data_IF_557184978293
#
_entry.id   IF_557184978293
#
_cell.length_a   1.000
_cell.length_b   1.000
_cell.length_c   1.000
_cell.angle_alpha   90.00
_cell.angle_beta   90.00
_cell.angle_gamma   90.00
#
_symmetry.space_group_name_H-M   'P 1'
#
loop_
_entity.id
_entity.type
_entity.pdbx_description
1 polymer ?
#
# COMPACT_ATOMS: atom_id res chain seq x y z
N UNK A 1 30.28 -0.31 -5.35
CA UNK A 1 28.66 -0.38 -5.24
C UNK A 1 27.80 0.64 -6.30
N UNK A 2 28.74 1.57 -7.16
CA UNK A 2 27.99 2.90 -7.77
C UNK A 2 28.21 1.90 -9.52
N UNK A 3 29.26 0.63 -9.34
CA UNK A 3 29.44 0.23 -10.62
C UNK A 3 28.37 -0.83 -10.98
N UNK A 4 27.64 -0.91 -9.91
CA UNK A 4 26.27 -2.44 -9.57
C UNK A 4 24.67 -2.28 -10.29
N UNK A 5 24.88 -0.23 -10.55
CA UNK A 5 23.53 0.17 -10.58
C UNK A 5 23.59 1.25 -11.32
N UNK A 6 24.12 1.27 -12.60
CA UNK A 6 24.63 2.42 -13.81
C UNK A 6 23.29 3.74 -13.58
N UNK A 7 22.15 3.54 -12.98
CA UNK A 7 20.85 4.49 -12.71
C UNK A 7 21.45 5.58 -11.73
N UNK A 8 22.53 4.82 -10.72
CA UNK A 8 23.14 6.13 -9.55
C UNK A 8 23.89 7.02 -10.09
N UNK A 9 24.44 7.16 -11.50
CA UNK A 9 25.48 7.40 -11.74
C UNK A 9 24.56 8.99 -12.86
N UNK A 10 23.11 8.68 -12.75
CA UNK A 10 22.79 9.59 -13.54
C UNK A 10 22.43 10.80 -12.72
N UNK A 11 22.10 10.70 -11.19
CA UNK A 11 21.78 11.85 -10.50
C UNK A 11 22.85 12.59 -9.86
N UNK A 12 23.03 13.91 -9.76
CA UNK A 12 23.87 14.51 -9.01
C UNK A 12 24.03 14.06 -7.68
N UNK A 13 25.81 13.92 -7.13
CA UNK A 13 25.80 13.39 -6.01
C UNK A 13 24.82 14.39 -4.31
N UNK A 14 24.60 15.66 -4.55
CA UNK A 14 23.79 15.96 -3.42
C UNK A 14 22.18 15.49 -4.00
N UNK A 15 21.83 15.54 -4.88
CA UNK A 15 20.47 14.95 -5.22
C UNK A 15 20.35 13.19 -4.82
N UNK A 16 21.66 12.72 -5.03
CA UNK A 16 21.37 11.26 -4.68
C UNK A 16 21.46 11.24 -3.00
N UNK A 17 22.12 12.00 -2.26
CA UNK A 17 21.69 12.11 -0.80
C UNK A 17 20.33 12.82 -0.24
N UNK A 18 19.99 14.14 -0.84
CA UNK A 18 19.03 14.34 -0.47
C UNK A 18 17.98 12.98 -0.64
N UNK A 19 17.66 12.38 -1.63
CA UNK A 19 17.03 11.41 -1.80
C UNK A 19 17.05 10.14 -0.78
N UNK A 20 18.25 9.74 -0.23
CA UNK A 20 18.65 8.75 0.48
C UNK A 20 18.36 9.25 1.74
N UNK A 21 18.49 10.77 2.69
CA UNK A 21 17.88 11.18 3.51
C UNK A 21 16.87 10.68 3.61
N UNK A 22 16.10 11.57 2.41
CA UNK A 22 14.37 11.33 2.30
C UNK A 22 13.99 10.38 2.76
N UNK A 23 14.85 9.20 2.52
CA UNK A 23 14.06 7.50 2.22
C UNK A 23 14.38 6.76 3.58
N UNK A 24 15.16 7.32 4.36
CA UNK A 24 15.62 7.47 5.74
C UNK A 24 14.64 7.58 6.49
N UNK A 25 14.55 8.90 6.89
CA UNK A 25 13.35 9.69 7.49
C UNK A 25 12.06 9.31 7.25
N UNK A 26 11.42 8.86 5.74
CA UNK A 26 10.72 8.36 5.51
C UNK A 26 9.71 7.22 6.25
N UNK A 27 11.06 6.07 6.31
CA UNK A 27 10.86 5.03 6.69
C UNK A 27 11.54 4.72 8.10
N UNK A 28 12.08 5.47 8.60
CA UNK A 28 12.50 5.22 9.94
C UNK A 28 13.85 4.84 9.71
N UNK A 29 14.68 4.36 8.92
CA UNK A 29 15.41 3.25 8.55
C UNK A 29 16.75 4.19 8.74
N UNK A 30 18.32 2.92 9.34
CA UNK A 30 19.17 3.88 8.66
C UNK A 30 19.99 3.84 7.43
N UNK A 31 20.97 4.47 7.13
CA UNK A 31 21.28 4.76 6.15
C UNK A 31 21.73 4.07 5.43
N UNK A 32 22.31 2.44 5.93
CA UNK A 32 22.68 1.78 4.84
C UNK A 32 21.11 0.15 4.36
N UNK A 33 20.20 0.67 5.02
CA UNK A 33 18.99 0.29 4.73
C UNK A 33 18.34 1.38 3.56
N UNK A 34 18.53 2.21 3.36
CA UNK A 34 17.89 3.45 2.60
C UNK A 34 18.31 3.49 1.39
N UNK A 35 20.16 3.08 1.48
CA UNK A 35 20.93 2.78 0.39
C UNK A 35 20.84 1.58 -0.54
N UNK A 36 20.33 0.36 0.41
CA UNK A 36 20.13 -0.67 0.03
C UNK A 36 18.88 -0.85 -0.80
N UNK A 37 17.54 -0.02 -0.03
CA UNK A 37 16.30 -0.22 -0.96
C UNK A 37 16.73 1.05 -2.06
N UNK A 38 17.45 1.82 -2.14
CA UNK A 38 17.19 2.61 -3.09
C UNK A 38 18.44 2.15 -4.29
N UNK A 39 19.15 1.14 -4.04
CA UNK A 39 20.08 0.62 -5.45
C UNK A 39 18.91 -0.87 -5.71
N UNK A 40 18.54 -1.52 -5.17
CA UNK A 40 17.25 -2.29 -5.11
C UNK A 40 16.01 -1.33 -5.98
N UNK A 41 15.93 -0.37 -5.82
CA UNK A 41 14.77 0.33 -6.79
C UNK A 41 15.14 1.56 -7.29
N UNK A 42 15.89 1.79 -8.14
CA UNK A 42 16.93 3.17 -8.58
C UNK A 42 15.81 4.29 -9.40
N UNK A 43 14.73 3.72 -9.77
CA UNK A 43 13.59 4.90 -9.46
C UNK A 43 12.69 5.53 -8.40
N UNK A 44 13.12 5.19 -7.54
CA UNK A 44 12.65 5.91 -5.90
C UNK A 44 13.74 6.98 -5.98
N UNK A 45 14.64 7.35 -6.38
CA UNK A 45 15.74 8.48 -6.87
C UNK A 45 15.20 9.41 -7.60
N UNK A 46 14.42 9.08 -8.94
CA UNK A 46 13.46 10.27 -9.46
C UNK A 46 12.26 10.74 -8.58
N UNK A 47 11.77 10.05 -7.32
CA UNK A 47 10.71 10.69 -7.05
C UNK A 47 11.22 11.56 -5.95
N UNK A 48 10.35 13.15 -5.90
CA UNK A 48 10.60 14.37 -5.09
C UNK A 48 10.73 13.89 -3.62
N UNK A 49 11.96 14.41 -2.67
CA UNK A 49 11.92 13.94 -1.78
C UNK A 49 10.59 14.38 -0.94
N UNK A 50 10.17 15.17 -1.25
CA UNK A 50 8.44 15.48 -0.34
C UNK A 50 7.68 14.21 -0.04
N UNK A 51 7.40 13.81 -1.48
CA UNK A 51 6.59 12.76 -2.03
C UNK A 51 6.45 11.65 -1.58
N UNK A 52 8.37 11.26 -1.04
CA UNK A 52 8.49 10.05 -0.53
C UNK A 52 8.12 10.40 1.12
N UNK A 53 8.60 11.50 1.77
CA UNK A 53 8.72 11.80 2.94
C UNK A 53 6.88 12.02 3.28
N UNK A 54 5.93 12.16 2.34
CA UNK A 54 5.03 12.32 2.65
C UNK A 54 4.00 11.13 2.46
N UNK A 55 4.32 10.25 1.77
CA UNK A 55 3.93 8.62 1.30
C UNK A 55 4.10 7.96 2.82
N UNK A 56 5.33 7.99 3.31
CA UNK A 56 6.24 6.91 4.12
C UNK A 56 5.38 7.19 5.23
N UNK A 57 4.75 8.76 5.41
CA UNK A 57 4.45 9.29 7.15
C UNK A 57 2.64 8.76 7.25
N UNK A 58 2.39 8.89 5.71
CA UNK A 58 0.68 8.50 5.20
C UNK A 58 0.42 7.59 6.11
N UNK A 59 1.21 6.11 5.26
CA UNK A 59 1.20 4.98 6.10
C UNK A 59 1.16 4.51 6.99
N UNK A 60 2.51 4.75 7.77
CA UNK A 60 3.09 4.53 8.80
C UNK A 60 1.80 5.42 10.02
N UNK A 61 1.33 6.24 9.73
CA UNK A 61 0.01 7.27 10.61
C UNK A 61 -1.09 6.35 10.42
N UNK A 62 -1.06 5.91 9.12
CA UNK A 62 -3.37 5.28 8.86
C UNK A 62 -2.69 4.13 8.94
N UNK A 63 -1.74 3.09 8.73
CA UNK A 63 -2.08 1.76 9.05
C UNK A 63 -1.16 1.06 10.23
N UNK A 64 -0.46 2.52 11.16
CA UNK A 64 0.01 2.23 12.23
C UNK A 64 1.05 1.02 12.11
N UNK A 65 1.71 1.30 10.94
CA UNK A 65 2.90 0.68 10.66
C UNK A 65 4.52 0.78 11.62
N UNK A 66 5.31 -0.07 12.20
CA UNK A 66 6.45 0.02 12.72
C UNK A 66 7.42 0.37 11.67
N UNK A 67 8.48 1.00 11.36
CA UNK A 67 9.71 1.40 10.92
C UNK A 67 9.90 -0.04 9.70
N UNK A 68 10.24 -1.39 10.73
CA UNK A 68 10.62 -2.45 9.91
C UNK A 68 9.29 -2.85 9.05
N UNK A 69 8.05 -2.84 9.37
CA UNK A 69 6.75 -3.66 9.05
C UNK A 69 6.80 -2.02 7.35
N UNK A 70 7.22 -1.49 7.74
CA UNK A 70 7.05 -0.26 6.69
C UNK A 70 7.81 -0.28 5.53
N UNK A 71 9.01 -0.77 5.93
CA UNK A 71 10.11 -1.23 5.14
C UNK A 71 10.22 -2.49 4.74
N UNK A 72 9.36 -3.02 5.17
CA UNK A 72 9.31 -4.30 4.06
C UNK A 72 8.07 -4.20 3.53
N UNK A 73 7.16 -3.60 3.33
CA UNK A 73 5.76 -3.02 2.52
C UNK A 73 6.49 -2.08 1.12
N UNK A 74 7.94 -1.41 1.47
CA UNK A 74 8.10 -0.44 0.42
C UNK A 74 9.35 -1.36 0.07
N UNK A 75 9.93 -2.31 0.19
CA UNK A 75 10.84 -3.28 -0.32
C UNK A 75 9.74 -4.39 -1.34
N UNK A 76 8.02 -4.89 -1.21
CA UNK A 76 7.94 -5.51 -1.67
C UNK A 76 7.07 -4.65 -2.83
N UNK A 77 6.42 -3.30 -2.61
CA UNK A 77 5.85 -2.44 -3.44
C UNK A 77 6.50 -1.10 -3.55
N UNK A 78 8.00 -0.56 -4.46
CA UNK A 78 8.41 0.95 -3.66
C UNK A 78 7.59 1.50 -4.61
N UNK A 79 6.86 1.02 -5.50
CA UNK A 79 5.74 2.16 -6.09
C UNK A 79 5.08 2.97 -5.41
N UNK A 80 4.34 2.28 -4.38
CA UNK A 80 3.54 3.06 -3.41
C UNK A 80 4.24 4.16 -3.14
N UNK A 81 5.67 4.65 -2.93
CA UNK A 81 6.78 5.90 -2.63
C UNK A 81 6.18 6.99 -3.61
N UNK A 82 6.40 6.11 -4.68
CA UNK A 82 6.13 6.98 -6.07
C UNK A 82 4.79 7.45 -7.00
N UNK A 83 3.81 7.04 -5.79
CA UNK A 83 2.92 7.48 -6.47
C UNK A 83 2.27 8.81 -5.48
N UNK A 84 1.24 9.81 -6.28
CA UNK A 84 0.95 11.48 -6.01
C UNK A 84 0.79 11.27 -4.44
N UNK A 85 1.09 11.89 -3.25
CA UNK A 85 0.48 11.84 -2.41
C UNK A 85 -1.54 11.95 -2.05
N UNK A 86 -1.94 12.98 -2.73
CA UNK A 86 -3.29 12.48 -2.96
C UNK A 86 -3.80 11.29 -3.23
N UNK A 87 -3.53 10.40 -4.23
CA UNK A 87 -3.95 9.68 -4.90
C UNK A 87 -3.53 8.36 -4.02
N UNK A 88 -2.35 8.36 -3.08
CA UNK A 88 -2.34 7.39 -2.17
C UNK A 88 -3.27 7.48 -0.68
N UNK A 89 -3.35 8.68 -0.49
CA UNK A 89 -3.93 8.95 0.58
C UNK A 89 -5.25 8.96 0.75
N UNK A 90 -6.48 8.35 -0.93
CA UNK A 90 -7.12 8.20 -1.28
C UNK A 90 -8.04 6.81 -0.70
N UNK A 91 -6.71 6.09 -1.72
CA UNK A 91 -6.97 4.44 -1.99
C UNK A 91 -6.85 4.12 -0.40
N UNK A 92 -5.69 4.52 1.09
CA UNK A 92 -5.63 4.48 2.20
C UNK A 92 -6.81 4.60 2.99
N UNK A 93 -7.64 5.57 2.36
CA UNK A 93 -8.38 5.54 3.17
C UNK A 93 -10.35 5.32 3.02
N UNK A 94 -10.14 4.76 1.31
CA UNK A 94 -11.13 3.37 1.36
C UNK A 94 -10.63 1.91 1.47
N UNK A 95 -9.67 1.61 1.65
CA UNK A 95 -9.29 0.60 2.31
C UNK A 95 -9.72 0.48 4.00
N UNK A 96 -9.05 2.35 4.51
CA UNK A 96 -9.87 2.11 6.38
C UNK A 96 -11.25 2.10 6.32
N UNK A 97 -12.09 2.47 5.58
CA UNK A 97 -13.23 2.49 5.10
C UNK A 97 -14.02 1.48 5.29
N UNK A 98 -13.37 0.76 4.25
CA UNK A 98 -14.01 -0.84 4.10
C UNK A 98 -14.10 -1.71 5.31
N UNK A 99 -12.64 -1.88 6.18
CA UNK A 99 -12.10 -1.85 7.31
C UNK A 99 -12.94 -1.70 8.52
N UNK A 100 -13.65 -0.55 9.05
CA UNK A 100 -14.76 -0.05 9.93
C UNK A 100 -15.59 -0.42 10.09
N UNK A 101 -15.51 -1.61 9.01
CA UNK A 101 -17.25 -2.50 8.77
C UNK A 101 -17.23 -4.35 9.06
N UNK A 102 -15.47 -4.18 8.94
CA UNK A 102 -15.40 -5.94 9.60
C UNK A 102 -14.21 -6.12 10.49
N UNK A 103 -14.38 -6.13 11.78
CA UNK A 103 -13.62 -6.36 13.07
C UNK A 103 -12.91 -7.46 12.71
N UNK A 104 -13.22 -8.49 11.90
CA UNK A 104 -11.99 -9.73 11.62
C UNK A 104 -11.56 -9.00 10.88
N UNK A 105 -11.79 -8.28 9.78
CA UNK A 105 -10.56 -8.00 8.84
C UNK A 105 -9.53 -7.27 9.47
N UNK A 106 -10.18 -6.12 10.15
CA UNK A 106 -9.31 -5.30 10.96
C UNK A 106 -8.26 -5.80 12.00
N UNK A 107 -8.53 -7.23 12.35
CA UNK A 107 -7.69 -7.93 13.17
C UNK A 107 -7.02 -8.57 12.35
N UNK A 108 -7.47 -9.34 11.01
CA UNK A 108 -6.39 -9.92 10.08
C UNK A 108 -5.21 -9.04 9.71
N UNK A 109 -5.89 -7.54 8.92
CA UNK A 109 -5.17 -6.64 8.63
C UNK A 109 -3.67 -6.83 9.18
N UNK A 110 -3.53 -6.30 11.11
CA UNK A 110 -2.56 -6.84 11.82
C UNK A 110 -1.55 -8.14 11.17
N UNK A 111 -2.46 -8.99 11.71
CA UNK A 111 -1.27 -9.94 11.11
C UNK A 111 -1.04 -10.29 9.50
N UNK A 112 -1.62 -9.90 8.68
CA UNK A 112 -0.95 -9.63 7.08
C UNK A 112 -0.19 -8.42 7.31
N UNK A 113 -0.02 -7.37 8.19
CA UNK A 113 1.02 -6.17 7.76
C UNK A 113 2.12 -6.86 9.15
N UNK A 114 1.89 -7.98 9.66
CA UNK A 114 2.96 -8.48 10.41
C UNK A 114 3.84 -9.88 9.83
N UNK A 115 3.00 -10.46 9.14
CA UNK A 115 3.74 -11.57 8.26
C UNK A 115 4.41 -11.44 6.21
N UNK A 116 3.81 -10.50 5.87
CA UNK A 116 4.39 -9.89 4.51
C UNK A 116 3.97 -8.71 4.17
N UNK A 117 4.71 -7.47 3.91
CA UNK A 117 4.58 -6.15 3.36
C UNK A 117 3.86 -6.34 1.92
N UNK A 118 3.95 -7.65 1.49
CA UNK A 118 3.21 -7.59 0.06
C UNK A 118 2.17 -7.27 0.04
N UNK A 119 1.39 -8.27 1.26
CA UNK A 119 0.18 -8.44 1.31
C UNK A 119 -0.43 -6.81 1.22
N UNK A 120 0.24 -5.84 2.26
CA UNK A 120 -0.47 -5.05 2.42
C UNK A 120 -0.54 -3.79 0.60
N UNK A 121 0.95 -4.27 -0.35
CA UNK A 121 1.04 -3.65 -0.91
C UNK A 121 0.15 -4.19 -1.89
N UNK A 122 -0.21 -5.46 -1.97
CA UNK A 122 -1.68 -6.24 -3.13
C UNK A 122 -3.13 -5.38 -2.33
N UNK A 123 -3.05 -5.07 -1.30
CA UNK A 123 -4.42 -4.15 -0.61
C UNK A 123 -4.56 -2.65 -0.92
N UNK A 124 -3.12 -1.99 -1.12
CA UNK A 124 -3.43 -0.89 -1.77
C UNK A 124 -2.94 -0.79 -3.36
N UNK A 125 -2.76 -1.62 -4.22
CA UNK A 125 -3.05 -1.14 -5.69
C UNK A 125 -4.37 -1.66 -6.23
N UNK A 126 -5.01 -1.84 -5.44
CA UNK A 126 -6.69 -2.18 -6.13
C UNK A 126 -7.22 -1.02 -6.66
N UNK A 127 -7.89 -0.87 -7.83
CA UNK A 127 -8.89 -0.01 -8.15
C UNK A 127 -9.93 0.37 -7.34
N UNK A 128 -11.24 1.65 -7.90
CA UNK A 128 -11.93 1.85 -7.26
C UNK A 128 -13.28 0.61 -6.53
N UNK A 129 -13.30 -0.13 -7.80
CA UNK A 129 -14.13 -1.09 -7.49
C UNK A 129 -14.06 -2.54 -6.19
N UNK A 130 -13.09 -2.66 -6.27
CA UNK A 130 -12.36 -3.95 -5.47
C UNK A 130 -12.81 -3.28 -3.69
N UNK A 131 -12.37 -2.08 -3.72
CA UNK A 131 -12.90 -1.69 -2.70
C UNK A 131 -14.29 -1.42 -2.26
N UNK A 132 -14.94 -1.03 -3.20
CA UNK A 132 -16.69 -0.91 -3.35
C UNK A 132 -17.11 -3.02 -2.88
N UNK A 133 -16.88 -3.79 -3.72
CA UNK A 133 -16.77 -4.83 -3.31
C UNK A 133 -16.34 -5.46 -1.77
N UNK A 134 -15.18 -5.05 -1.21
CA UNK A 134 -14.63 -5.09 0.20
C UNK A 134 -16.15 -4.82 1.12
N UNK A 135 -16.27 -3.31 0.56
CA UNK A 135 -17.35 -2.69 1.51
C UNK A 135 -18.80 -2.99 1.69
N UNK A 136 -18.90 -3.62 0.54
CA UNK A 136 -20.66 -4.93 0.29
C UNK A 136 -20.37 -6.06 1.08
N UNK A 137 -18.72 -6.56 1.31
CA UNK A 137 -19.21 -7.35 1.75
C UNK A 137 -18.88 -7.43 3.70
N UNK A 138 -18.13 -6.27 3.94
CA UNK A 138 -17.92 -5.90 5.39
C UNK A 138 -19.71 -5.89 5.72
N UNK A 139 -20.21 -4.92 4.94
CA UNK A 139 -21.60 -4.23 5.65
C UNK A 139 -22.64 -5.01 5.62
N UNK A 140 -22.29 -6.14 4.44
CA UNK A 140 -23.37 -7.42 4.56
C UNK A 140 -23.07 -8.66 5.86
N UNK A 141 -21.98 -8.03 6.30
CA UNK A 141 -21.70 -9.08 7.06
C UNK A 141 -21.13 -10.98 6.48
N UNK A 142 -20.70 -10.65 5.63
CA UNK A 142 -20.13 -11.81 4.71
C UNK A 142 -18.38 -11.84 4.59
N UNK A 143 -18.37 -10.77 5.38
CA UNK A 143 -16.65 -11.34 5.76
C UNK A 143 -16.44 -12.12 7.00
N UNK A 144 -17.64 -12.81 7.15
CA UNK A 144 -17.09 -13.83 7.97
C UNK A 144 -17.03 -15.29 7.40
N UNK A 145 -17.73 -15.30 6.30
CA UNK A 145 -17.52 -16.16 5.31
C UNK A 145 -16.57 -16.28 4.40
N UNK A 146 -16.29 -15.14 4.20
CA UNK A 146 -15.21 -14.57 2.77
C UNK A 146 -14.01 -13.92 3.65
N UNK A 147 -12.19 -14.97 3.88
CA UNK A 147 -11.39 -14.76 4.51
C UNK A 147 -10.89 -13.26 3.30
N UNK A 148 -10.03 -11.80 3.76
CA UNK A 148 -10.12 -10.68 3.24
C UNK A 148 -8.75 -10.64 2.13
N UNK A 149 -8.41 -12.40 2.13
CA UNK A 149 -7.02 -12.19 1.56
C UNK A 149 -8.07 -12.56 -0.05
N UNK A 150 -9.11 -13.62 0.58
CA UNK A 150 -10.01 -14.21 -0.77
C UNK A 150 -10.87 -13.09 -1.33
N UNK A 151 -11.44 -12.38 -0.96
CA UNK A 151 -12.25 -11.05 -0.97
C UNK A 151 -11.52 -9.92 -1.97
N UNK A 152 -10.48 -10.19 -1.61
CA UNK A 152 -9.51 -9.22 -2.54
C UNK A 152 -8.92 -9.76 -3.73
N UNK A 153 -9.14 -11.66 -3.67
CA UNK A 153 -8.46 -11.86 -4.93
C UNK A 153 -9.27 -12.71 -6.01
N UNK A 154 -10.35 -12.31 -5.55
CA UNK A 154 -11.82 -12.57 -6.63
C UNK A 154 -11.56 -11.22 -7.94
N UNK A 155 -11.78 -12.29 -8.73
CA UNK A 155 -11.69 -11.70 -10.19
C UNK A 155 -13.51 -11.01 -10.26
N UNK A 156 -13.72 -10.46 -11.63
CA UNK A 156 -14.80 -9.69 -11.25
C UNK A 156 -16.03 -10.65 -11.69
N UNK A 157 -15.97 -11.57 -12.98
CA UNK A 157 -17.03 -12.78 -13.08
C UNK A 157 -17.50 -13.70 -11.69
N UNK A 158 -16.15 -14.11 -11.10
CA UNK A 158 -16.20 -14.86 -10.04
C UNK A 158 -17.38 -14.34 -8.66
N UNK A 159 -16.79 -12.81 -9.02
CA UNK A 159 -17.78 -12.19 -7.63
C UNK A 159 -18.50 -11.73 -7.69
N UNK A 160 -19.36 -11.68 -9.09
CA UNK A 160 -20.81 -11.50 -9.54
C UNK A 160 -21.59 -12.84 -9.68
N UNK A 161 -20.92 -13.74 -9.61
CA UNK A 161 -21.47 -15.11 -9.56
C UNK A 161 -21.82 -15.58 -8.08
N UNK A 162 -21.14 -15.39 -7.08
CA UNK A 162 -21.07 -15.89 -5.68
C UNK A 162 -21.81 -14.73 -5.09
N UNK A 163 -21.53 -13.15 -5.42
CA UNK A 163 -22.69 -12.63 -4.91
C UNK A 163 -23.21 -11.54 -5.87
N UNK A 164 -24.62 -12.02 -6.77
CA UNK A 164 -25.49 -11.81 -7.44
C UNK A 164 -25.96 -9.87 -7.40
N UNK A 165 -26.19 -9.96 -5.78
CA UNK A 165 -26.70 -8.54 -4.99
C UNK A 165 -25.90 -7.50 -4.88
N UNK A 166 -24.78 -7.49 -5.14
CA UNK A 166 -23.25 -6.66 -5.46
C UNK A 166 -24.02 -5.62 -6.26
N UNK A 167 -24.56 -5.99 -7.86
CA UNK A 167 -24.93 -4.75 -8.27
C UNK A 167 -26.22 -3.92 -7.77
N UNK A 168 -26.84 -4.65 -7.39
CA UNK A 168 -27.97 -3.72 -6.90
C UNK A 168 -27.22 -2.95 -5.35
N UNK A 169 -27.03 -3.27 -4.84
CA UNK A 169 -26.63 -2.73 -3.56
C UNK A 169 -25.67 -1.66 -4.32
N UNK A 170 -24.84 -1.71 -4.82
CA UNK A 170 -23.98 -0.60 -5.76
C UNK A 170 -24.16 0.21 -6.14
N UNK A 171 -26.10 0.18 -7.25
CA UNK A 171 -26.43 1.25 -7.21
C UNK A 171 -27.08 2.02 -6.02
N UNK A 172 -27.46 1.48 -4.87
CA UNK A 172 -28.25 2.40 -3.94
C UNK A 172 -26.86 2.94 -3.21
N UNK A 173 -25.79 2.26 -2.86
CA UNK A 173 -24.69 2.71 -2.09
C UNK A 173 -23.48 3.26 -3.05
N UNK A 174 -23.32 3.15 -4.09
CA UNK A 174 -21.88 3.63 -4.78
C UNK A 174 -22.32 5.37 -4.52
N UNK A 175 -20.72 5.74 -4.96
CA UNK A 175 -20.32 7.00 -5.10
C UNK A 175 -20.36 7.62 -6.31
#
# INVERSE_FOLDING_TARGET
MLLQVPALLRHPPAQYGAALAALGFALGVPPPAAVALASANPALLDVPPGALSANGRLLRAKLQLTPAQLAAVMAAAPWLLARSPGSLAAVVRRLLAALVHSKPWSEQLGRLLNGSGRNVAVALSFGSERYERLEYLARSGRDRVMGFKEALSLEEGEFAEVFPEFAAWRRQHGR
#
